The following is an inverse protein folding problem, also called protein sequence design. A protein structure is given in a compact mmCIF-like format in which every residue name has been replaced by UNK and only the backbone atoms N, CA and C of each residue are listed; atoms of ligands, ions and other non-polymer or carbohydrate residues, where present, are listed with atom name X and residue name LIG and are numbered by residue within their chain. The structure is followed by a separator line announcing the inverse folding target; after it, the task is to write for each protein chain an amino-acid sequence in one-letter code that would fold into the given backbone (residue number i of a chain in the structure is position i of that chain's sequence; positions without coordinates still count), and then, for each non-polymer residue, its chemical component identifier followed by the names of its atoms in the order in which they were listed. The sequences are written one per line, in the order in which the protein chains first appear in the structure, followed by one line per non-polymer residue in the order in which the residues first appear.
data_IF_283953427639
#
_entry.id   IF_283953427639
#
_cell.length_a   1.000
_cell.length_b   1.000
_cell.length_c   1.000
_cell.angle_alpha   90.00
_cell.angle_beta   90.00
_cell.angle_gamma   90.00
#
_symmetry.space_group_name_H-M   'P 1'
#
loop_
_entity.id
_entity.type
_entity.pdbx_description
1 polymer ?
#
# COMPACT_ATOMS: atom_id res chain seq x y z
N UNK A 1 7.30 3.40 20.89
CA UNK A 1 6.54 2.74 22.52
C UNK A 1 5.13 3.49 23.21
N UNK A 2 4.33 3.38 23.53
CA UNK A 2 3.45 4.27 24.32
C UNK A 2 3.88 4.05 25.82
N UNK A 3 4.88 5.03 26.19
CA UNK A 3 4.86 5.34 27.70
C UNK A 3 4.63 6.68 28.14
N UNK A 4 4.22 6.70 29.17
CA UNK A 4 3.72 8.42 29.38
C UNK A 4 4.78 9.71 30.34
N UNK A 5 5.66 8.91 30.17
CA UNK A 5 6.68 9.33 30.33
C UNK A 5 7.95 10.14 29.46
N UNK A 6 8.33 11.36 29.00
CA UNK A 6 9.44 11.58 27.72
C UNK A 6 10.14 10.62 28.53
N UNK A 7 10.69 10.16 27.40
CA UNK A 7 12.14 9.12 27.58
C UNK A 7 12.93 9.28 26.18
N UNK A 8 12.16 10.19 24.85
CA UNK A 8 13.12 10.27 23.80
C UNK A 8 14.19 11.09 24.16
N UNK A 9 15.25 11.32 23.65
CA UNK A 9 16.48 12.23 23.76
C UNK A 9 17.16 12.53 22.33
N UNK A 10 17.38 13.90 21.87
CA UNK A 10 18.51 14.19 21.30
C UNK A 10 19.25 14.67 21.94
N UNK A 11 20.49 14.24 20.90
CA UNK A 11 21.52 15.05 21.23
C UNK A 11 22.32 15.72 20.16
N UNK A 12 21.96 16.94 19.86
CA UNK A 12 22.61 17.80 18.35
C UNK A 12 24.06 17.48 18.16
N UNK A 13 24.62 17.81 19.74
CA UNK A 13 26.42 17.84 19.18
C UNK A 13 26.60 16.66 18.91
N UNK A 14 25.90 15.33 18.92
CA UNK A 14 26.76 14.02 18.71
C UNK A 14 25.92 13.72 17.36
N UNK A 15 24.86 14.87 16.55
CA UNK A 15 23.93 13.59 15.94
C UNK A 15 23.14 12.98 15.87
N UNK A 16 23.09 12.46 17.27
CA UNK A 16 22.11 11.13 17.12
C UNK A 16 21.45 11.15 18.48
N UNK A 17 20.48 10.40 18.60
CA UNK A 17 19.42 10.56 18.80
C UNK A 17 18.79 9.21 20.25
N UNK A 18 18.69 9.03 20.90
CA UNK A 18 17.74 7.38 21.96
C UNK A 18 16.77 7.73 22.91
N UNK A 19 16.12 6.62 23.07
CA UNK A 19 14.57 6.39 23.53
C UNK A 19 15.22 5.54 24.63
N UNK A 20 14.99 6.06 25.59
CA UNK A 20 15.06 5.23 27.21
C UNK A 20 14.19 4.52 27.77
N UNK A 21 12.96 4.65 26.77
CA UNK A 21 11.78 3.56 26.99
C UNK A 21 12.08 2.63 26.27
N UNK A 22 12.65 2.60 25.34
CA UNK A 22 12.56 1.25 24.50
C UNK A 22 14.09 0.73 23.81
N UNK A 23 15.35 1.47 23.84
CA UNK A 23 16.53 1.14 24.16
C UNK A 23 16.74 1.65 22.63
N UNK A 24 16.27 1.68 21.60
CA UNK A 24 16.25 2.29 20.38
C UNK A 24 17.32 3.80 20.48
N UNK A 25 18.28 4.16 19.38
CA UNK A 25 18.73 4.87 18.93
C UNK A 25 19.21 4.59 16.97
N UNK A 26 19.92 6.27 17.06
CA UNK A 26 20.75 6.25 15.92
C UNK A 26 20.88 7.49 15.49
N UNK A 27 21.06 7.70 14.23
CA UNK A 27 21.27 8.82 13.45
C UNK A 27 20.53 9.40 13.34
N UNK A 28 19.95 10.30 12.50
CA UNK A 28 19.05 11.08 11.66
C UNK A 28 18.47 10.25 10.75
N UNK A 29 19.26 9.84 10.34
CA UNK A 29 18.81 8.65 8.95
C UNK A 29 18.07 7.37 9.67
N UNK A 30 18.52 6.81 10.63
CA UNK A 30 17.95 5.89 11.48
C UNK A 30 16.80 6.04 11.91
N UNK A 31 16.31 7.35 12.27
CA UNK A 31 15.45 7.94 12.85
C UNK A 31 14.17 8.19 11.87
N UNK A 32 14.42 8.50 10.66
CA UNK A 32 13.52 8.68 9.48
C UNK A 32 13.10 7.06 8.85
N UNK A 33 13.86 6.03 8.89
CA UNK A 33 13.99 4.82 8.59
C UNK A 33 12.92 4.31 9.74
N UNK A 34 12.63 4.63 10.91
CA UNK A 34 12.11 4.07 11.90
C UNK A 34 10.68 4.59 12.03
N UNK A 35 10.72 6.22 11.43
CA UNK A 35 9.45 6.67 11.44
C UNK A 35 8.38 6.31 10.38
N UNK A 36 9.26 6.85 9.11
CA UNK A 36 8.51 6.09 8.42
C UNK A 36 8.00 4.41 7.74
N UNK A 37 9.32 3.73 8.61
CA UNK A 37 9.49 2.71 8.12
C UNK A 37 10.20 2.15 6.82
N UNK A 38 11.46 2.81 6.28
CA UNK A 38 11.71 2.69 4.67
C UNK A 38 13.34 2.86 5.41
N UNK A 39 13.77 1.95 4.19
CA UNK A 39 14.93 1.70 4.06
C UNK A 39 16.04 3.20 3.79
N UNK A 40 17.25 3.07 4.23
CA UNK A 40 18.79 3.79 4.17
C UNK A 40 18.42 4.99 2.93
N UNK A 41 18.72 4.40 1.94
CA UNK A 41 18.18 5.23 0.25
C UNK A 41 17.02 5.83 0.62
N UNK A 42 15.56 5.60 0.43
CA UNK A 42 14.67 6.34 0.85
C UNK A 42 14.71 7.00 1.83
N UNK A 43 15.29 7.10 2.72
CA UNK A 43 15.10 7.87 4.10
C UNK A 43 16.32 8.89 3.48
N UNK A 44 16.81 8.80 2.92
CA UNK A 44 17.90 10.10 2.40
C UNK A 44 17.51 10.60 1.51
N UNK A 45 16.68 10.28 0.46
CA UNK A 45 15.85 10.88 -0.25
C UNK A 45 14.87 11.79 0.34
N UNK A 46 14.21 11.31 1.19
CA UNK A 46 12.81 12.17 2.22
C UNK A 46 13.69 13.23 2.94
N UNK A 47 14.79 12.82 3.55
CA UNK A 47 15.66 14.35 3.71
C UNK A 47 16.05 15.28 3.21
N UNK A 48 16.08 14.62 1.65
CA UNK A 48 16.79 15.34 0.91
C UNK A 48 16.00 16.52 0.44
N UNK A 49 14.86 15.64 -0.06
CA UNK A 49 13.41 16.81 -0.51
C UNK A 49 12.68 17.61 0.41
N UNK A 50 12.81 16.99 2.02
CA UNK A 50 12.83 18.19 3.42
C UNK A 50 12.71 19.10 3.14
N UNK A 51 14.58 19.21 3.23
CA UNK A 51 15.74 20.46 3.17
C UNK A 51 16.02 20.90 2.27
N UNK A 52 15.45 20.48 1.02
CA UNK A 52 16.11 21.20 -0.22
C UNK A 52 17.99 20.95 -0.57
N UNK A 53 17.72 19.94 -0.27
CA UNK A 53 19.40 19.44 -0.69
C UNK A 53 19.46 18.84 -1.95
N UNK A 54 19.90 19.18 -2.93
CA UNK A 54 20.33 18.43 -4.21
C UNK A 54 21.20 16.97 -3.81
N UNK A 55 21.10 15.94 -4.03
CA UNK A 55 21.69 14.73 -3.98
C UNK A 55 22.58 14.85 -5.36
N UNK A 56 23.74 14.51 -4.83
CA UNK A 56 24.59 13.73 -6.36
C UNK A 56 25.37 12.67 -6.09
N UNK A 57 24.55 11.46 -6.62
CA UNK A 57 25.09 10.33 -6.61
C UNK A 57 26.48 9.74 -7.88
N UNK A 58 27.52 9.32 -7.07
CA UNK A 58 28.91 9.15 -8.20
C UNK A 58 28.60 8.77 -9.31
N UNK A 59 29.02 9.26 -10.58
CA UNK A 59 28.72 9.24 -11.79
C UNK A 59 29.13 8.21 -12.18
N UNK A 60 28.73 7.10 -12.37
CA UNK A 60 28.49 6.11 -13.29
C UNK A 60 27.49 5.52 -14.79
N UNK A 61 26.73 6.96 -14.42
CA UNK A 61 25.47 6.76 -15.10
C UNK A 61 24.66 7.90 -15.37
N UNK A 62 24.36 8.86 -16.43
CA UNK A 62 23.68 10.34 -16.52
C UNK A 62 22.56 10.49 -16.07
N UNK A 63 22.32 11.48 -15.01
CA UNK A 63 21.47 11.67 -14.27
C UNK A 63 21.62 13.09 -14.41
N UNK A 64 20.05 13.46 -14.86
CA UNK A 64 19.64 15.01 -15.08
C UNK A 64 18.70 15.45 -14.33
N UNK A 65 18.92 16.71 -13.71
CA UNK A 65 18.09 17.18 -12.84
C UNK A 65 16.34 16.94 -12.60
N UNK A 66 15.83 16.73 -11.89
CA UNK A 66 14.40 16.62 -11.27
C UNK A 66 14.27 15.89 -10.25
N UNK A 67 13.18 16.25 -8.85
CA UNK A 67 13.62 15.14 -7.94
C UNK A 67 13.39 13.90 -8.77
N UNK A 68 13.72 13.12 -7.25
CA UNK A 68 14.35 11.79 -7.53
C UNK A 68 13.15 10.85 -8.32
N UNK A 69 14.03 9.70 -9.02
CA UNK A 69 12.72 9.19 -10.16
C UNK A 69 11.65 8.90 -9.42
N UNK A 70 11.77 8.37 -8.32
CA UNK A 70 10.90 7.74 -7.53
C UNK A 70 9.78 8.54 -7.11
N UNK A 71 10.11 9.81 -6.43
CA UNK A 71 9.41 11.34 -6.24
C UNK A 71 8.06 11.53 -7.47
N UNK A 72 9.28 11.34 -8.74
CA UNK A 72 8.08 11.89 -10.01
C UNK A 72 7.13 10.68 -10.36
N UNK A 73 7.52 9.34 -10.11
CA UNK A 73 6.67 8.57 -10.59
C UNK A 73 5.20 8.67 -9.01
N UNK A 74 5.44 8.59 -7.84
CA UNK A 74 4.95 9.01 -7.31
C UNK A 74 3.67 9.96 -7.38
N UNK A 75 4.54 11.27 -7.47
CA UNK A 75 3.66 12.41 -8.57
C UNK A 75 2.39 12.04 -9.16
N UNK A 76 3.31 11.20 -10.41
CA UNK A 76 2.24 10.74 -11.54
C UNK A 76 1.06 9.78 -10.90
N UNK A 77 1.62 9.07 -10.04
CA UNK A 77 0.34 7.87 -9.91
C UNK A 77 -0.66 8.58 -8.85
N UNK A 78 -0.60 9.89 -8.12
CA UNK A 78 -0.87 10.67 -7.02
C UNK A 78 -1.80 11.74 -8.21
N UNK A 79 -1.39 12.31 -9.16
CA UNK A 79 -2.09 12.73 -10.34
C UNK A 79 -3.05 11.86 -11.14
N UNK A 80 -2.91 10.52 -11.52
CA UNK A 80 -3.52 9.59 -12.06
C UNK A 80 -4.94 8.97 -11.04
N UNK A 81 -4.41 9.46 -9.59
CA UNK A 81 -5.31 8.88 -8.73
C UNK A 81 -6.49 10.33 -9.03
N UNK A 82 -5.96 11.40 -8.28
CA UNK A 82 -7.00 12.73 -8.53
C UNK A 82 -7.78 12.45 -9.86
N UNK A 83 -7.77 12.24 -10.86
CA UNK A 83 -8.00 11.95 -12.49
C UNK A 83 -8.99 10.61 -12.47
N UNK A 84 -8.30 9.37 -11.84
CA UNK A 84 -9.67 8.91 -11.84
C UNK A 84 -11.19 8.91 -10.76
N UNK A 85 -10.78 9.60 -9.51
CA UNK A 85 -11.76 9.89 -8.51
C UNK A 85 -12.46 10.78 -9.61
N UNK A 86 -12.32 11.97 -9.90
CA UNK A 86 -12.94 12.99 -10.51
C UNK A 86 -13.46 11.89 -12.11
N UNK A 87 -13.28 11.39 -12.51
CA UNK A 87 -14.02 10.77 -13.96
C UNK A 87 -15.26 9.16 -13.03
N UNK A 88 -15.17 9.20 -11.90
CA UNK A 88 -16.72 8.36 -11.23
C UNK A 88 -17.80 9.11 -11.50
N UNK A 89 -17.75 10.60 -11.02
CA UNK A 89 -19.16 11.13 -11.91
C UNK A 89 -19.28 11.54 -13.10
N UNK A 90 -18.44 10.58 -13.58
CA UNK A 90 -19.04 10.97 -15.48
C UNK A 90 -20.46 10.04 -15.69
N UNK A 91 -20.90 10.81 -16.96
CA UNK A 91 -21.96 10.10 -17.11
C UNK A 91 -21.62 8.54 -17.86
N UNK A 92 -20.65 8.14 -17.96
CA UNK A 92 -19.99 7.12 -18.75
C UNK A 92 -19.71 5.84 -17.39
N UNK A 93 -19.31 6.44 -16.31
CA UNK A 93 -19.02 5.50 -15.17
C UNK A 93 -20.26 5.20 -14.34
N UNK A 94 -21.37 5.35 -14.63
CA UNK A 94 -22.55 4.45 -14.31
C UNK A 94 -22.66 3.06 -13.78
N UNK A 95 -21.85 2.22 -14.98
CA UNK A 95 -21.88 1.24 -14.35
C UNK A 95 -20.73 0.90 -13.30
N UNK A 96 -19.97 1.60 -12.97
CA UNK A 96 -19.18 1.40 -12.18
C UNK A 96 -19.95 2.31 -10.69
N UNK A 97 -20.56 2.93 -10.42
CA UNK A 97 -21.25 3.92 -9.54
C UNK A 97 -22.63 2.75 -9.37
N UNK A 98 -22.74 1.86 -10.49
CA UNK A 98 -23.77 0.83 -9.97
C UNK A 98 -23.18 -0.33 -9.58
N UNK A 99 -22.09 -0.96 -9.50
CA UNK A 99 -21.08 -2.06 -9.33
C UNK A 99 -21.17 -1.82 -7.61
N UNK A 100 -20.69 -0.36 -7.56
CA UNK A 100 -20.14 -0.33 -6.03
C UNK A 100 -21.24 -0.36 -5.16
N UNK A 101 -22.76 0.64 -5.60
CA UNK A 101 -23.78 0.80 -4.79
C UNK A 101 -24.47 -0.62 -4.68
N UNK A 102 -24.35 -1.37 -5.77
CA UNK A 102 -24.74 -2.98 -5.44
C UNK A 102 -24.03 -3.55 -4.68
N UNK A 103 -22.91 -3.35 -3.77
CA UNK A 103 -22.24 -4.07 -2.90
C UNK A 103 -22.29 -3.33 -1.54
N UNK A 104 -23.08 -2.06 -1.97
CA UNK A 104 -23.72 -1.36 -0.89
C UNK A 104 -22.90 -0.17 -0.11
N UNK A 105 -21.90 0.49 -0.90
CA UNK A 105 -20.70 0.67 -1.01
C UNK A 105 -21.52 2.72 -1.46
N UNK A 106 -21.26 3.04 -0.35
CA UNK A 106 -21.81 4.70 -0.55
C UNK A 106 -21.25 5.62 -1.54
N UNK A 107 -21.24 6.89 -1.53
CA UNK A 107 -20.63 7.47 -2.18
C UNK A 107 -19.16 7.83 -1.47
N UNK A 108 -19.62 8.70 -0.04
CA UNK A 108 -19.02 8.43 0.63
C UNK A 108 -17.73 7.72 1.28
N UNK A 109 -18.24 6.53 1.30
CA UNK A 109 -17.17 5.16 1.26
C UNK A 109 -16.60 5.19 -0.14
N UNK A 110 -17.12 5.25 -1.41
CA UNK A 110 -15.82 5.20 -2.34
C UNK A 110 -15.47 6.48 -2.03
N UNK A 111 -15.22 7.84 -2.06
CA UNK A 111 -14.17 8.77 -1.63
C UNK A 111 -13.73 8.43 -0.52
N UNK A 112 -13.69 7.97 0.62
CA UNK A 112 -13.11 7.42 1.74
C UNK A 112 -11.91 6.49 1.29
N UNK A 113 -12.29 5.52 0.45
CA UNK A 113 -11.42 4.56 0.00
C UNK A 113 -10.46 4.97 -1.28
N UNK A 114 -10.81 6.06 -2.40
CA UNK A 114 -10.26 6.79 -3.02
C UNK A 114 -11.28 5.75 -4.67
N UNK A 115 -11.74 4.84 -3.93
CA UNK A 115 -12.60 4.59 -5.59
C UNK A 115 -12.94 5.75 -7.03
N UNK A 116 -11.79 4.95 -7.95
CA UNK A 116 -12.38 5.70 -9.06
C UNK A 116 -12.58 5.18 -10.67
N UNK A 117 -12.77 5.77 -11.70
CA UNK A 117 -13.11 5.13 -12.93
C UNK A 117 -12.07 5.68 -13.59
N UNK A 118 -11.48 4.39 -14.77
CA UNK A 118 -10.76 4.40 -15.45
C UNK A 118 -11.34 4.91 -16.79
N UNK A 119 -11.84 5.75 -17.61
CA UNK A 119 -13.00 5.99 -18.70
C UNK A 119 -12.22 4.98 -19.94
N UNK A 120 -12.97 4.86 -21.14
CA UNK A 120 -12.61 4.26 -22.44
C UNK A 120 -12.24 4.91 -22.82
N UNK A 121 -11.51 4.35 -23.77
CA UNK A 121 -10.37 5.27 -24.56
C UNK A 121 -8.88 4.77 -24.73
N UNK A 122 -7.96 5.28 -25.60
CA UNK A 122 -6.75 5.18 -25.74
C UNK A 122 -5.73 5.98 -24.77
N UNK A 123 -6.45 6.90 -24.23
CA UNK A 123 -5.10 7.51 -24.33
C UNK A 123 -5.79 8.91 -23.40
N UNK A 124 -6.56 8.79 -22.60
CA UNK A 124 -7.57 10.00 -21.60
C UNK A 124 -6.73 10.37 -20.51
N UNK A 125 -6.08 9.51 -19.73
CA UNK A 125 -4.79 9.81 -18.64
C UNK A 125 -3.71 9.86 -18.94
N UNK A 126 -3.06 9.47 -20.00
CA UNK A 126 -2.05 9.87 -21.50
C UNK A 126 -1.88 11.29 -21.36
N UNK A 127 -2.80 11.88 -21.71
CA UNK A 127 -3.11 13.01 -22.31
C UNK A 127 -3.14 13.97 -21.22
N UNK A 128 -4.36 13.78 -20.39
CA UNK A 128 -4.09 14.57 -18.98
C UNK A 128 -2.63 14.58 -17.95
N UNK A 129 -2.26 13.26 -18.09
CA UNK A 129 -1.05 13.34 -17.68
C UNK A 129 0.28 14.18 -18.37
N UNK A 130 0.34 14.03 -19.32
CA UNK A 130 1.44 15.40 -20.25
C UNK A 130 0.44 16.41 -20.33
N UNK A 131 -0.54 16.77 -20.15
CA UNK A 131 -0.68 18.33 -19.74
C UNK A 131 -0.42 18.49 -18.72
N UNK A 132 0.01 17.88 -17.88
CA UNK A 132 0.34 18.21 -16.41
C UNK A 132 2.07 18.12 -16.49
N UNK A 133 3.01 17.85 -17.63
CA UNK A 133 4.44 17.72 -17.84
C UNK A 133 5.46 16.52 -17.09
N UNK A 134 4.30 15.28 -17.41
CA UNK A 134 4.55 13.87 -17.29
C UNK A 134 5.37 13.74 -18.40
N UNK A 135 6.22 12.96 -18.58
CA UNK A 135 6.87 12.01 -19.91
C UNK A 135 6.31 10.99 -20.19
N UNK A 136 6.35 10.57 -21.26
CA UNK A 136 5.92 9.13 -21.52
C UNK A 136 6.84 8.33 -20.78
N UNK A 137 7.91 8.26 -20.68
CA UNK A 137 8.56 7.19 -19.98
C UNK A 137 8.00 7.75 -18.26
N UNK A 138 8.09 8.55 -17.93
CA UNK A 138 7.57 8.90 -16.58
C UNK A 138 5.96 7.72 -16.36
N UNK A 139 4.95 8.16 -17.51
CA UNK A 139 3.76 7.45 -17.05
C UNK A 139 4.10 5.70 -17.38
N UNK A 140 4.97 5.24 -17.85
CA UNK A 140 5.14 3.40 -18.18
C UNK A 140 5.73 3.18 -17.04
N UNK A 141 7.00 3.79 -16.55
CA UNK A 141 7.58 3.32 -15.52
C UNK A 141 6.61 3.71 -14.20
N UNK A 142 5.85 4.16 -14.18
CA UNK A 142 4.73 4.38 -13.04
C UNK A 142 3.57 3.22 -13.18
N UNK A 143 3.60 2.54 -14.03
CA UNK A 143 2.96 1.41 -14.53
C UNK A 143 1.44 2.21 -15.07
N UNK A 144 1.47 3.21 -15.20
CA UNK A 144 0.02 3.93 -15.45
C UNK A 144 -0.33 3.51 -17.48
N UNK A 145 0.26 4.04 -18.01
CA UNK A 145 0.48 3.78 -19.67
C UNK A 145 1.29 2.51 -20.30
N UNK A 146 1.36 2.10 -21.77
CA UNK A 146 1.75 0.47 -22.01
C UNK A 146 1.91 1.39 -23.14
N UNK A 147 3.08 1.67 -23.77
CA UNK A 147 3.56 1.45 -25.42
C UNK A 147 3.07 0.80 -26.64
N UNK A 148 1.90 1.22 -27.19
CA UNK A 148 1.43 0.39 -28.56
C UNK A 148 2.47 1.15 -29.79
N UNK A 149 1.47 0.55 -31.27
CA UNK A 149 2.06 0.84 -32.81
C UNK A 149 2.09 1.93 -32.55
N UNK A 150 0.94 2.92 -32.55
CA UNK A 150 0.59 4.14 -32.77
C UNK A 150 0.74 4.89 -31.85
N UNK A 151 1.51 4.55 -30.63
CA UNK A 151 2.27 5.53 -29.41
C UNK A 151 2.04 5.07 -28.16
N UNK A 152 1.94 5.74 -26.94
CA UNK A 152 1.59 5.06 -25.43
C UNK A 152 0.28 5.49 -25.43
N UNK A 153 -0.69 4.05 -24.30
CA UNK A 153 -1.85 4.56 -24.32
C UNK A 153 -2.46 3.91 -22.81
N UNK A 154 -3.55 4.52 -22.65
CA UNK A 154 -3.83 3.65 -21.03
C UNK A 154 -3.86 2.54 -20.48
N UNK A 155 -3.09 2.15 -19.42
CA UNK A 155 -2.99 0.83 -19.00
C UNK A 155 -4.45 0.61 -18.83
N UNK A 156 -5.36 1.16 -17.79
CA UNK A 156 -6.59 1.21 -17.12
C UNK A 156 -7.64 1.94 -18.34
N UNK A 157 -8.59 1.28 -18.70
CA UNK A 157 -9.54 1.52 -19.28
C UNK A 157 -11.62 0.73 -19.28
N UNK A 158 -11.93 1.56 -18.59
CA UNK A 158 -13.50 1.03 -18.47
C UNK A 158 -13.55 0.24 -17.98
N UNK A 159 -12.80 1.00 -16.86
CA UNK A 159 -12.59 -0.17 -15.37
C UNK A 159 -12.76 0.38 -14.24
N UNK A 160 -13.32 0.31 -12.67
CA UNK A 160 -13.35 0.67 -11.75
C UNK A 160 -11.91 0.49 -10.86
N UNK A 161 -11.72 1.85 -10.44
CA UNK A 161 -10.32 1.52 -9.89
C UNK A 161 -10.11 1.60 -8.65
N UNK A 162 -9.14 1.29 -7.96
CA UNK A 162 -8.80 1.46 -6.10
C UNK A 162 -7.32 1.49 -6.25
N UNK A 163 -7.06 2.80 -5.51
CA UNK A 163 -5.33 3.14 -5.14
C UNK A 163 -4.82 2.06 -4.47
N UNK A 164 -3.97 1.72 -4.79
CA UNK A 164 -3.07 0.45 -3.91
C UNK A 164 -1.76 1.57 -3.25
N UNK A 165 -1.87 1.88 -2.10
CA UNK A 165 -0.91 2.91 -1.35
C UNK A 165 -0.05 2.00 -0.47
N UNK A 166 1.41 3.05 0.17
CA UNK A 166 2.00 2.46 0.89
C UNK A 166 1.19 2.78 2.74
N UNK A 167 2.07 2.56 3.41
CA UNK A 167 1.79 3.11 4.95
C UNK A 167 1.79 4.25 4.88
N UNK A 168 2.24 5.41 4.62
CA UNK A 168 2.06 6.94 4.58
C UNK A 168 0.48 7.37 4.18
N UNK A 169 0.39 6.52 2.98
CA UNK A 169 -1.07 7.10 2.14
C UNK A 169 -0.68 7.66 0.32
N UNK A 170 0.67 7.31 0.45
CA UNK A 170 1.10 7.62 -1.17
C UNK A 170 0.85 6.71 -1.88
N UNK A 171 0.03 6.91 -3.36
CA UNK A 171 -0.68 6.09 -4.08
C UNK A 171 1.34 5.23 -5.25
N UNK A 172 1.21 4.06 -4.52
CA UNK A 172 2.11 3.13 -5.61
C UNK A 172 1.65 2.66 -6.76
N UNK A 173 0.49 2.46 -7.07
CA UNK A 173 -0.41 2.11 -8.13
C UNK A 173 -1.74 1.62 -7.96
N UNK A 174 -2.38 0.86 -8.70
CA UNK A 174 -4.06 0.64 -8.75
C UNK A 174 -4.30 -0.99 -9.26
N UNK A 175 -5.63 -1.44 -8.43
CA UNK A 175 -6.61 -2.04 -8.65
C UNK A 175 -7.44 -1.48 -9.89
N UNK A 176 -7.52 -2.80 -10.79
CA UNK A 176 -8.82 -2.06 -11.42
C UNK A 176 -9.62 -3.72 -12.24
N UNK A 177 -10.90 -3.51 -11.78
CA UNK A 177 -12.36 -4.30 -12.17
C UNK A 177 -12.76 -4.14 -13.15
N UNK A 178 -13.23 -5.19 -14.38
CA UNK A 178 -13.75 -5.57 -15.73
C UNK A 178 -14.99 -4.59 -14.80
N UNK A 179 -15.55 -3.94 -16.09
CA UNK A 179 -16.67 -3.38 -16.56
C UNK A 179 -18.10 -4.07 -17.37
N UNK A 180 -16.87 -4.17 -18.05
CA UNK A 180 -17.75 -3.90 -19.60
C UNK A 180 -17.05 -5.49 -20.21
N UNK A 181 -18.20 -5.67 -21.37
CA UNK A 181 -17.67 -7.79 -21.34
C UNK A 181 -16.84 -7.40 -23.22
N UNK A 182 -17.12 -6.44 -23.46
CA UNK A 182 -16.03 -6.25 -24.77
C UNK A 182 -14.65 -5.11 -24.23
N UNK A 183 -14.35 -5.97 -23.44
CA UNK A 183 -13.01 -5.45 -22.67
C UNK A 183 -11.43 -6.24 -23.05
N UNK A 184 -11.03 -5.61 -23.96
CA UNK A 184 -9.85 -6.14 -24.14
C UNK A 184 -9.01 -6.98 -23.44
N UNK A 185 -9.27 -6.60 -22.27
CA UNK A 185 -8.28 -7.52 -21.32
C UNK A 185 -9.25 -8.02 -20.38
N UNK A 186 -9.36 -9.96 -20.81
CA UNK A 186 -10.36 -10.03 -20.23
C UNK A 186 -10.20 -10.98 -18.73
N UNK A 187 -9.03 -10.70 -18.06
CA UNK A 187 -9.15 -10.53 -16.40
C UNK A 187 -10.25 -10.04 -15.90
N UNK A 188 -10.81 -10.34 -14.80
CA UNK A 188 -11.89 -9.80 -14.07
C UNK A 188 -11.29 -8.62 -12.91
N UNK A 189 -10.06 -8.43 -12.53
CA UNK A 189 -8.99 -8.12 -12.02
C UNK A 189 -7.79 -8.01 -12.50
N UNK A 190 -7.59 -6.15 -12.93
CA UNK A 190 -5.83 -6.27 -13.03
C UNK A 190 -5.22 -5.52 -12.26
N UNK A 191 -3.61 -5.77 -12.39
CA UNK A 191 -3.47 -4.63 -11.19
C UNK A 191 -2.14 -3.89 -12.06
N UNK A 192 -1.54 -2.21 -11.50
CA UNK A 192 -0.52 -2.03 -11.76
C UNK A 192 0.47 -3.11 -12.00
N UNK A 193 1.31 -3.10 -12.93
CA UNK A 193 2.25 -4.14 -12.99
C UNK A 193 3.70 -4.06 -12.13
N UNK A 194 4.62 -4.62 -11.96
CA UNK A 194 5.62 -4.64 -11.18
C UNK A 194 6.40 -3.47 -11.29
N UNK A 195 6.86 -2.37 -10.70
CA UNK A 195 7.50 -0.92 -10.92
C UNK A 195 8.44 -0.80 -10.06
N UNK A 196 9.33 0.13 -10.08
CA UNK A 196 10.36 0.68 -8.75
C UNK A 196 9.53 1.14 -7.67
N UNK A 197 8.34 1.42 -7.77
CA UNK A 197 7.28 1.69 -6.64
C UNK A 197 6.27 0.25 -6.06
N UNK A 198 5.88 -0.57 -7.17
CA UNK A 198 4.89 -1.24 -6.81
C UNK A 198 5.50 -2.60 -7.27
N UNK A 199 5.17 -3.35 -5.67
CA UNK A 199 5.59 -4.69 -5.93
C UNK A 199 5.09 -5.60 -5.24
N UNK A 200 4.28 -6.57 -6.27
CA UNK A 200 2.45 -7.21 -6.02
C UNK A 200 2.55 -7.68 -4.42
N UNK A 201 4.42 -8.59 -4.22
CA UNK A 201 4.65 -9.50 -3.16
C UNK A 201 4.68 -8.69 -2.01
N UNK A 202 5.01 -7.21 -1.55
CA UNK A 202 4.99 -6.47 -0.87
C UNK A 202 4.41 -5.39 -0.60
N UNK A 203 3.40 -5.03 -1.33
CA UNK A 203 1.71 -4.60 -1.26
C UNK A 203 0.62 -4.93 -0.52
N UNK A 204 -0.19 -4.66 0.49
CA UNK A 204 -1.13 -4.81 0.96
C UNK A 204 -2.22 -3.46 0.45
N UNK A 205 -3.31 -3.94 -0.03
CA UNK A 205 -4.83 -3.00 0.11
C UNK A 205 -5.13 -2.30 1.75
N UNK A 206 -5.73 -1.61 2.17
CA UNK A 206 -5.85 -0.68 2.99
C UNK A 206 -5.42 -0.68 4.02
N UNK A 207 -4.05 -0.95 3.71
CA UNK A 207 -2.70 -0.75 4.94
C UNK A 207 -2.69 0.72 5.46
N UNK A 208 -2.54 1.81 4.85
CA UNK A 208 -2.89 3.14 5.22
C UNK A 208 -3.90 3.23 6.29
N UNK A 209 -5.06 2.83 5.64
CA UNK A 209 -6.27 3.64 6.75
C UNK A 209 -6.29 2.44 7.82
N UNK A 210 -5.74 1.08 7.90
CA UNK A 210 -5.52 -0.05 8.47
C UNK A 210 -4.40 -0.07 9.66
N UNK A 211 -3.08 0.84 9.31
CA UNK A 211 -1.72 0.90 10.13
C UNK A 211 -2.27 1.37 11.64
N UNK A 212 -2.90 2.52 11.81
CA UNK A 212 -3.12 2.96 13.20
C UNK A 212 -3.30 1.95 14.22
N UNK A 213 -4.51 1.04 13.72
CA UNK A 213 -5.72 0.45 14.40
C UNK A 213 -4.61 -1.05 14.79
N UNK A 214 -4.09 -1.26 13.21
CA UNK A 214 -3.04 -2.55 13.41
C UNK A 214 -2.41 -2.58 14.74
N UNK A 215 -1.81 -1.53 14.76
CA UNK A 215 -0.72 -0.94 15.56
C UNK A 215 -1.18 -0.56 17.31
N UNK A 216 -2.62 -0.12 17.56
CA UNK A 216 -3.27 -0.24 18.81
C UNK A 216 -3.93 -1.75 18.99
N UNK A 217 -4.11 -2.07 17.81
CA UNK A 217 -4.97 -3.41 18.46
C UNK A 217 -4.60 -4.64 18.52
N UNK A 218 -2.94 -4.49 17.95
CA UNK A 218 -2.54 -6.01 17.88
C UNK A 218 -2.83 -6.96 16.23
N UNK A 219 -3.48 -6.41 16.02
CA UNK A 219 -4.33 -6.99 15.08
C UNK A 219 -4.50 -6.82 13.75
N UNK A 220 -4.48 -7.85 12.98
CA UNK A 220 -4.20 -7.57 11.30
C UNK A 220 -5.48 -8.62 11.11
N UNK A 221 -6.27 -8.29 10.23
CA UNK A 221 -7.29 -8.99 9.29
C UNK A 221 -7.04 -9.39 8.08
N UNK A 222 -6.77 -10.50 7.33
CA UNK A 222 -6.31 -10.77 6.10
C UNK A 222 -7.39 -11.39 5.03
N UNK A 223 -7.79 -10.54 4.09
CA UNK A 223 -9.52 -10.87 3.38
C UNK A 223 -9.06 -10.82 1.91
N UNK A 224 -9.66 -11.49 1.00
CA UNK A 224 -9.20 -12.03 -0.32
C UNK A 224 -9.33 -10.31 -1.15
N UNK A 225 -9.97 -9.53 -1.19
CA UNK A 225 -9.88 -8.51 -2.39
C UNK A 225 -10.74 -6.88 -1.73
N UNK A 226 -10.60 -6.30 -2.50
CA UNK A 226 -10.50 -4.60 -2.21
C UNK A 226 -11.88 -4.87 -1.56
N UNK A 227 -12.88 -5.12 -2.29
CA UNK A 227 -14.70 -4.52 -1.48
C UNK A 227 -14.33 -5.48 -0.27
N UNK A 228 -13.73 -6.65 0.01
CA UNK A 228 -13.84 -7.23 1.27
C UNK A 228 -12.86 -6.91 2.24
N UNK A 229 -12.06 -5.65 2.04
CA UNK A 229 -11.53 -4.53 3.20
C UNK A 229 -12.66 -3.88 2.67
N UNK A 230 -13.01 -3.25 1.72
CA UNK A 230 -14.15 -1.95 2.37
C UNK A 230 -15.04 -2.73 3.23
N UNK A 231 -15.88 -3.62 2.96
CA UNK A 231 -16.94 -4.29 4.26
C UNK A 231 -16.30 -4.50 5.39
N UNK A 232 -15.35 -5.41 5.45
CA UNK A 232 -14.53 -4.97 7.05
C UNK A 232 -14.45 -3.87 7.52
N UNK A 233 -13.81 -2.99 7.07
CA UNK A 233 -13.99 -1.13 7.65
C UNK A 233 -15.30 -0.98 8.05
N UNK A 234 -16.17 -0.67 7.04
CA UNK A 234 -17.32 -0.28 7.28
C UNK A 234 -18.53 -1.04 8.05
N UNK A 235 -17.63 -2.51 8.51
CA UNK A 235 -18.01 -3.50 9.39
C UNK A 235 -17.41 -3.13 11.25
N UNK A 236 -16.95 -2.38 11.12
CA UNK A 236 -15.93 -2.10 12.27
C UNK A 236 -14.41 -2.82 12.17
N UNK A 237 -14.39 -3.50 11.47
CA UNK A 237 -12.85 -4.38 11.45
C UNK A 237 -11.90 -3.55 10.74
N UNK A 238 -11.54 -2.56 11.20
CA UNK A 238 -10.50 -1.57 11.22
C UNK A 238 -9.28 -1.77 10.89
N UNK A 239 -8.96 -2.51 10.83
CA UNK A 239 -7.46 -3.82 10.91
C UNK A 239 -7.34 -4.47 9.49
N UNK A 240 -8.41 -4.43 8.57
CA UNK A 240 -8.87 -5.41 7.45
C UNK A 240 -7.83 -4.80 6.35
N UNK A 241 -6.81 -6.14 5.88
CA UNK A 241 -6.38 -5.86 4.55
C UNK A 241 -6.03 -6.86 3.69
N UNK A 242 -5.71 -6.68 2.36
CA UNK A 242 -6.10 -7.42 1.44
C UNK A 242 -4.53 -7.65 0.53
N UNK A 243 -4.60 -8.88 -0.04
CA UNK A 243 -3.09 -8.58 -1.16
C UNK A 243 -3.65 -8.41 -2.80
N UNK A 244 -2.52 -7.87 -3.54
CA UNK A 244 -3.21 -7.56 -4.52
C UNK A 244 -3.47 -8.51 -5.90
N UNK A 245 -4.15 -9.31 -5.97
CA UNK A 245 -3.95 -10.31 -7.02
C UNK A 245 -2.90 -11.17 -7.06
N UNK A 246 -2.26 -11.73 -5.84
CA UNK A 246 -1.23 -12.40 -5.30
C UNK A 246 -2.01 -13.47 -4.08
N UNK A 247 -1.41 -14.44 -3.80
CA UNK A 247 -1.22 -15.46 -2.35
C UNK A 247 -0.78 -14.75 -1.52
N UNK A 248 -1.05 -14.16 -0.33
CA UNK A 248 -0.03 -14.19 0.86
C UNK A 248 0.76 -14.85 1.00
N UNK A 249 2.20 -14.04 1.08
CA UNK A 249 3.66 -14.92 1.24
C UNK A 249 4.32 -13.89 2.57
N UNK A 250 5.85 -14.87 2.09
CA UNK A 250 6.81 -14.32 3.06
C UNK A 250 6.78 -12.67 3.65
N UNK A 251 7.06 -12.19 1.64
CA UNK A 251 7.25 -10.47 2.46
C UNK A 251 6.06 -9.71 2.75
N UNK A 252 4.74 -10.21 2.41
CA UNK A 252 3.69 -9.71 3.13
C UNK A 252 3.73 -10.07 4.80
N UNK A 253 4.44 -11.23 5.54
CA UNK A 253 4.34 -11.93 6.45
C UNK A 253 5.21 -10.69 7.38
N UNK A 254 6.38 -10.61 6.94
CA UNK A 254 7.56 -9.48 7.25
C UNK A 254 6.79 -8.21 7.65
N UNK A 255 6.02 -7.21 6.64
CA UNK A 255 5.10 -6.04 6.63
C UNK A 255 4.36 -6.29 8.19
N UNK A 256 3.29 -7.68 7.77
CA UNK A 256 2.66 -7.21 9.02
C UNK A 256 3.08 -7.82 10.65
N UNK A 257 4.18 -8.41 10.32
CA UNK A 257 5.41 -8.73 11.43
C UNK A 257 5.56 -7.39 12.65
N UNK A 258 6.63 -6.72 11.46
CA UNK A 258 6.63 -5.17 11.82
C UNK A 258 6.01 -4.36 12.34
N UNK A 259 4.97 -4.50 12.05
CA UNK A 259 3.23 -3.44 12.06
C UNK A 259 2.85 -3.95 13.78
N UNK A 260 2.61 -5.32 14.05
CA UNK A 260 1.88 -5.50 15.17
C UNK A 260 3.06 -5.89 16.00
N UNK A 261 4.17 -5.65 16.18
CA UNK A 261 5.15 -5.35 16.39
C UNK A 261 5.98 -6.87 17.22
N UNK A 262 5.86 -7.61 16.99
CA UNK A 262 6.35 -8.91 16.72
C UNK A 262 7.79 -9.26 16.91
N UNK A 263 8.31 -8.25 17.82
CA UNK A 263 9.63 -8.56 17.94
C UNK A 263 9.80 -9.07 19.48
N UNK A 264 10.17 -10.30 19.80
CA UNK A 264 10.31 -10.84 20.90
C UNK A 264 11.44 -11.48 20.92
N UNK A 265 12.34 -11.04 19.42
CA UNK A 265 13.35 -11.93 19.50
C UNK A 265 14.97 -11.11 20.24
N UNK A 266 14.70 -10.63 21.56
CA UNK A 266 15.91 -10.19 22.32
C UNK A 266 16.23 -10.18 23.56
N UNK A 267 15.60 -10.56 24.36
CA UNK A 267 15.43 -10.75 26.14
C UNK A 267 14.46 -11.37 26.71
N UNK A 268 14.89 -12.42 27.79
CA UNK A 268 14.31 -12.94 28.56
C UNK A 268 13.36 -12.51 29.17
N UNK A 269 11.88 -12.76 28.95
CA UNK A 269 10.89 -12.17 30.23
C UNK A 269 10.42 -12.79 31.32
N UNK A 270 11.30 -12.74 31.90
CA UNK A 270 10.41 -13.36 33.57
C UNK A 270 9.39 -12.98 33.16
N UNK A 271 8.72 -14.35 33.96
CA UNK A 271 6.60 -14.46 33.97
C UNK A 271 6.75 -13.61 35.22
N UNK A 272 5.62 -12.25 34.91
CA UNK A 272 5.15 -12.00 36.10
C UNK A 272 3.37 -11.56 35.17
N UNK A 273 2.57 -11.66 36.65
CA UNK A 273 1.35 -11.46 36.12
C UNK A 273 1.28 -9.66 36.17
N UNK A 274 0.78 -9.43 34.71
CA UNK A 274 0.40 -8.59 33.95
C UNK A 274 0.72 -8.02 32.66
N UNK A 275 -0.91 -8.55 32.18
CA UNK A 275 -0.67 -7.82 30.93
C UNK A 275 0.05 -8.05 29.34
N UNK A 276 -0.10 -9.59 29.17
CA UNK A 276 0.21 -9.94 28.09
C UNK A 276 -0.69 -9.99 26.85
N UNK A 277 -0.50 -8.57 26.13
CA UNK A 277 -1.28 -8.56 24.60
C UNK A 277 -0.91 -9.53 23.48
N UNK A 278 -1.58 -10.66 23.89
CA UNK A 278 -1.04 -11.13 22.19
C UNK A 278 -1.26 -10.63 21.12
N UNK A 279 -0.19 -10.15 20.34
CA UNK A 279 -0.46 -10.20 18.83
C UNK A 279 -1.55 -11.47 17.84
N UNK A 280 -2.06 -10.71 17.12
CA UNK A 280 -3.49 -12.12 16.31
C UNK A 280 -3.17 -11.34 14.42
N UNK A 281 -3.26 -12.88 14.01
CA UNK A 281 -3.30 -12.83 12.53
C UNK A 281 -4.24 -13.95 12.15
N UNK A 282 -5.36 -12.68 11.69
CA UNK A 282 -6.78 -13.27 11.21
C UNK A 282 -6.71 -13.44 9.67
N UNK A 283 -6.76 -14.88 9.17
CA UNK A 283 -7.18 -14.92 7.60
C UNK A 283 -8.61 -15.10 7.99
N UNK A 284 -9.22 -14.66 6.58
CA UNK A 284 -10.82 -14.99 6.55
C UNK A 284 -10.49 -15.44 4.69
N UNK A 285 -11.15 -16.22 4.37
CA UNK A 285 -10.71 -16.94 3.43
C UNK A 285 -12.33 -17.41 3.02
N UNK A 286 -12.63 -17.31 1.75
CA UNK A 286 -14.69 -17.97 1.34
C UNK A 286 -14.12 -19.26 1.42
N UNK A 287 -15.68 -19.35 1.56
CA UNK A 287 -15.43 -21.20 1.70
C UNK A 287 -15.18 -22.46 0.36
N UNK A 288 -15.20 -21.61 -0.38
CA UNK A 288 -15.06 -22.19 -1.64
C UNK A 288 -13.61 -23.07 -1.85
N UNK A 289 -13.22 -24.17 -2.80
CA UNK A 289 -11.95 -24.77 -2.82
C UNK A 289 -10.58 -24.49 -3.08
N UNK A 290 -10.49 -23.02 -3.71
CA UNK A 290 -9.56 -22.01 -3.81
C UNK A 290 -9.41 -21.60 -1.95
N UNK A 291 -10.38 -21.10 -1.59
CA UNK A 291 -10.00 -20.14 -0.30
C UNK A 291 -9.60 -21.31 0.63
N UNK A 292 -10.37 -22.70 0.51
CA UNK A 292 -9.80 -23.79 1.25
C UNK A 292 -8.00 -24.08 1.13
N UNK A 293 -7.88 -23.66 -0.44
CA UNK A 293 -6.32 -24.24 -0.49
C UNK A 293 -5.72 -22.87 0.24
N UNK A 294 -6.09 -21.70 0.18
CA UNK A 294 -5.45 -20.30 0.14
C UNK A 294 -5.13 -20.43 2.05
N UNK A 295 -6.08 -21.10 2.68
CA UNK A 295 -5.99 -21.39 4.23
C UNK A 295 -5.12 -22.15 4.26
N UNK A 296 -4.99 -23.60 3.54
CA UNK A 296 -3.78 -24.76 3.77
C UNK A 296 -2.41 -23.81 3.79
N UNK A 297 -2.65 -23.03 2.63
CA UNK A 297 -1.27 -22.25 2.59
C UNK A 297 -0.51 -21.21 3.14
N UNK A 298 -1.54 -20.51 3.81
CA UNK A 298 -1.23 -19.17 4.85
C UNK A 298 -1.44 -20.22 6.53
N UNK A 299 -1.97 -21.41 6.78
CA UNK A 299 -1.86 -22.43 8.19
C UNK A 299 0.22 -22.35 7.91
N UNK A 300 0.30 -22.89 6.58
CA UNK A 300 1.92 -23.69 6.30
C UNK A 300 3.05 -21.98 6.58
N UNK A 301 2.26 -20.84 6.58
CA UNK A 301 2.87 -19.90 7.12
C UNK A 301 2.92 -19.07 8.28
N UNK A 302 2.18 -20.47 9.49
CA UNK A 302 2.22 -19.90 10.44
C UNK A 302 3.76 -19.92 11.97
N UNK A 303 4.90 -20.80 11.11
CA UNK A 303 5.86 -20.33 11.60
C UNK A 303 6.66 -19.32 11.20
N UNK A 304 6.27 -18.45 10.26
CA UNK A 304 6.65 -17.13 10.07
C UNK A 304 5.67 -16.11 11.02
N UNK A 305 5.43 -16.48 12.26
CA UNK A 305 4.23 -15.58 12.95
C UNK A 305 4.84 -16.02 14.55
N UNK A 306 5.32 -15.19 15.72
CA UNK A 306 5.31 -15.51 17.16
C UNK A 306 3.66 -15.54 17.62
N UNK A 307 2.54 -14.99 16.94
CA UNK A 307 1.71 -14.87 17.52
C UNK A 307 0.61 -15.65 17.31
N UNK A 308 -0.83 -15.14 17.94
CA UNK A 308 -1.45 -16.33 17.58
C UNK A 308 -2.69 -16.30 15.88
N UNK A 309 -2.35 -17.02 15.06
CA UNK A 309 -3.00 -17.18 13.97
C UNK A 309 -4.18 -18.33 13.71
N UNK A 310 -5.23 -17.10 13.35
CA UNK A 310 -6.59 -17.71 13.22
C UNK A 310 -6.88 -17.53 11.38
N UNK A 311 -7.38 -19.51 11.28
CA UNK A 311 -8.10 -19.04 9.91
C UNK A 311 -9.53 -19.27 10.19
N UNK A 312 -10.45 -18.09 9.95
CA UNK A 312 -11.78 -18.61 8.97
C UNK A 312 -12.04 -18.63 7.74
N UNK A 313 -13.00 -19.70 7.53
CA UNK A 313 -13.56 -20.27 6.38
C UNK A 313 -15.03 -20.00 6.55
N UNK A 314 -15.25 -19.17 5.68
CA UNK A 314 -17.32 -19.14 6.17
C UNK A 314 -17.57 -19.98 4.95
#
# INVERSE_FOLDING_TARGET
HDEKTPSFSVRPALGAWHCFGCGLGGDVFKYVEQSENVGFADAVEILADKYHIELHYDSDRPQQRQGSKRSRLLEANDEAQRFFVSQIMSREALAARKLLAGRNFSQVDCERFGCGYAPQGWDNLVRHLASKGFTQQEMMDAGLARQGQRGVYDYFRGRVTWPIRDATGRTLGFGARKLFDDDTIQAKYINTPDTSLYHKNQVLYGLDIAKSNIVKKRQVVIVEGYTDVMACHLAGVDTAVATCGTAFGREHAKIVRRLISDDRLGGLQLIGPGRNRTSRVVFTFDGDAAGQKAALHAFGLDGAFLSQTFVAVA
#
